data_IF_825452778124
#
_entry.id   IF_825452778124
#
_cell.length_a   1.000
_cell.length_b   1.000
_cell.length_c   1.000
_cell.angle_alpha   90.00
_cell.angle_beta   90.00
_cell.angle_gamma   90.00
#
_symmetry.space_group_name_H-M   'P 1'
#
loop_
_entity.id
_entity.type
_entity.pdbx_description
1 polymer ?
#
# COMPACT_ATOMS: atom_id res chain seq x y z
N UNK A 1 53.24 -6.11 18.85
CA UNK A 1 52.90 -6.89 17.87
C UNK A 1 51.30 -6.56 17.95
N UNK A 2 50.99 -5.77 17.56
CA UNK A 2 49.54 -5.30 17.82
C UNK A 2 48.24 -5.00 16.74
N UNK A 3 48.80 -4.78 15.49
CA UNK A 3 48.87 -4.39 14.02
C UNK A 3 47.56 -5.58 13.31
N UNK A 4 47.69 -6.46 13.64
CA UNK A 4 47.00 -7.86 13.37
C UNK A 4 45.69 -7.87 14.21
N UNK A 5 45.22 -7.62 14.85
CA UNK A 5 44.67 -7.76 15.83
C UNK A 5 43.50 -6.98 15.60
N UNK A 6 44.13 -5.24 14.96
CA UNK A 6 43.11 -4.38 14.89
C UNK A 6 42.64 -4.31 13.43
N UNK A 7 43.31 -4.92 12.51
CA UNK A 7 42.43 -5.50 11.42
C UNK A 7 41.37 -6.17 11.23
N UNK A 8 41.61 -7.44 12.08
CA UNK A 8 41.19 -8.42 12.25
C UNK A 8 39.54 -7.91 12.78
N UNK A 9 39.76 -7.32 13.73
CA UNK A 9 38.23 -6.27 14.50
C UNK A 9 37.49 -5.13 13.40
N UNK A 10 38.53 -4.39 12.55
CA UNK A 10 38.05 -3.39 11.76
C UNK A 10 37.14 -4.41 10.64
N UNK A 11 37.85 -5.88 10.04
CA UNK A 11 37.38 -6.39 8.78
C UNK A 11 36.18 -7.09 9.72
N UNK A 12 35.38 -7.45 10.68
CA UNK A 12 35.08 -8.39 11.37
C UNK A 12 33.45 -6.95 10.99
N UNK A 13 33.48 -5.86 11.53
CA UNK A 13 32.66 -4.66 11.64
C UNK A 13 32.25 -4.34 9.86
N UNK A 14 33.46 -4.01 9.37
CA UNK A 14 33.14 -3.68 8.10
C UNK A 14 31.68 -4.76 7.06
N UNK A 15 32.33 -5.98 7.88
CA UNK A 15 31.26 -7.47 7.23
C UNK A 15 29.79 -7.44 7.73
N UNK A 16 30.37 -7.15 8.65
CA UNK A 16 28.74 -7.02 9.44
C UNK A 16 27.75 -5.57 9.22
N UNK A 17 28.48 -4.89 8.87
CA UNK A 17 28.00 -3.83 8.16
C UNK A 17 27.74 -3.74 6.63
N UNK A 18 28.29 -4.39 5.81
CA UNK A 18 27.66 -5.19 4.54
C UNK A 18 26.70 -5.96 4.73
N UNK A 19 26.75 -6.87 5.63
CA UNK A 19 25.61 -7.68 5.40
C UNK A 19 24.15 -6.98 5.86
N UNK A 20 24.23 -5.98 6.94
CA UNK A 20 23.29 -5.38 7.66
C UNK A 20 22.59 -4.48 6.46
N UNK A 21 23.61 -3.90 5.26
CA UNK A 21 23.17 -3.24 4.61
C UNK A 21 22.38 -3.98 3.41
N UNK A 22 22.85 -4.95 3.20
CA UNK A 22 22.47 -6.14 2.13
C UNK A 22 20.96 -6.27 2.70
N UNK A 23 20.60 -6.59 3.86
CA UNK A 23 19.44 -7.03 4.43
C UNK A 23 18.30 -5.58 4.18
N UNK A 24 18.82 -4.53 4.51
CA UNK A 24 17.94 -3.34 4.13
C UNK A 24 17.55 -3.18 2.82
N UNK A 25 18.97 -3.34 1.91
CA UNK A 25 18.64 -2.90 0.66
C UNK A 25 17.55 -4.43 0.22
N UNK A 26 17.35 -5.40 0.67
CA UNK A 26 16.61 -6.27 0.24
C UNK A 26 15.44 -6.32 0.87
N UNK A 27 15.38 -5.74 2.18
CA UNK A 27 13.81 -5.38 2.26
C UNK A 27 13.05 -3.96 1.33
N UNK A 28 14.05 -3.45 1.36
CA UNK A 28 13.64 -1.93 0.30
C UNK A 28 12.84 -2.10 -0.81
N UNK A 29 13.62 -2.74 -1.40
CA UNK A 29 13.16 -3.27 -2.80
C UNK A 29 12.19 -4.17 -2.34
N UNK A 30 11.76 -5.25 -1.62
CA UNK A 30 10.32 -5.68 -1.02
C UNK A 30 9.74 -5.14 -0.41
N UNK A 31 9.44 -4.27 0.61
CA UNK A 31 8.47 -3.08 0.37
C UNK A 31 8.20 -2.00 -0.56
N UNK A 32 9.19 -1.89 -1.52
CA UNK A 32 8.59 -0.68 -2.70
C UNK A 32 7.87 -1.69 -3.68
N UNK A 33 8.16 -3.08 -4.21
CA UNK A 33 7.19 -3.53 -4.88
C UNK A 33 6.37 -4.22 -4.58
N UNK A 34 5.81 -4.24 -2.63
CA UNK A 34 4.35 -4.37 -2.27
C UNK A 34 3.52 -3.59 -2.02
N UNK A 35 4.07 -2.05 -1.97
CA UNK A 35 3.42 -0.85 -2.39
C UNK A 35 3.34 -0.69 -3.75
N UNK A 36 3.69 -1.26 -5.03
CA UNK A 36 3.31 -1.39 -6.04
C UNK A 36 2.41 -2.24 -6.68
N UNK A 37 2.01 -3.40 -6.00
CA UNK A 37 1.26 -4.25 -5.88
C UNK A 37 -0.05 -4.00 -5.28
N UNK A 38 -0.26 -3.12 -3.85
CA UNK A 38 -1.40 -2.40 -3.44
C UNK A 38 -1.69 -1.68 -4.57
N UNK A 39 -1.15 -0.66 -5.06
CA UNK A 39 -1.56 0.30 -5.62
C UNK A 39 -2.13 -0.32 -6.79
N UNK A 40 -1.67 -1.93 -7.65
CA UNK A 40 -2.40 -2.33 -8.84
C UNK A 40 -3.80 -2.42 -8.70
N UNK A 41 -3.77 -3.32 -7.28
CA UNK A 41 -5.21 -3.56 -6.67
C UNK A 41 -6.02 -2.57 -6.49
N UNK A 42 -5.89 -1.55 -5.93
CA UNK A 42 -6.79 -0.22 -5.72
C UNK A 42 -7.27 0.15 -7.55
N UNK A 43 -5.86 0.33 -8.41
CA UNK A 43 -6.62 0.34 -9.60
C UNK A 43 -7.65 -0.24 -10.38
N UNK A 44 -7.42 -2.00 -10.34
CA UNK A 44 -7.92 -2.84 -10.33
C UNK A 44 -9.39 -2.41 -9.80
N UNK A 45 -9.68 -2.08 -8.49
CA UNK A 45 -10.78 -2.15 -7.79
C UNK A 45 -11.48 -1.12 -8.21
N UNK A 46 -11.06 0.24 -8.64
CA UNK A 46 -11.47 1.42 -8.15
C UNK A 46 -12.27 1.26 -9.69
N UNK A 47 -11.32 0.61 -11.18
CA UNK A 47 -11.67 0.42 -12.06
C UNK A 47 -13.32 -0.50 -12.38
N UNK A 48 -13.19 -1.51 -11.79
CA UNK A 48 -14.55 -2.38 -11.25
C UNK A 48 -15.33 -1.73 -10.71
N UNK A 49 -15.19 -0.41 -9.83
CA UNK A 49 -16.47 0.13 -9.42
C UNK A 49 -16.63 1.16 -10.44
N UNK A 50 -16.06 1.75 -11.45
CA UNK A 50 -16.41 2.37 -12.64
C UNK A 50 -17.09 2.13 -13.16
N UNK A 51 -16.69 0.71 -13.92
CA UNK A 51 -18.00 0.28 -14.55
C UNK A 51 -18.65 -0.81 -14.04
N UNK A 52 -18.95 -1.08 -12.67
CA UNK A 52 -19.89 -1.53 -11.84
C UNK A 52 -21.11 -0.42 -11.55
N UNK A 53 -20.49 1.35 -11.64
CA UNK A 53 -21.50 2.54 -11.69
C UNK A 53 -21.95 2.90 -13.06
N UNK A 54 -21.38 2.72 -13.99
CA UNK A 54 -21.50 2.60 -15.29
C UNK A 54 -22.26 1.79 -16.33
N UNK A 55 -22.41 0.05 -15.95
CA UNK A 55 -23.22 -0.58 -16.74
C UNK A 55 -24.42 -0.76 -16.54
N UNK A 56 -25.42 -0.80 -17.22
CA UNK A 56 -26.77 -1.52 -17.18
C UNK A 56 -26.96 -2.73 -16.84
N UNK A 57 -27.81 -3.13 -15.42
CA UNK A 57 -27.88 -4.01 -14.72
C UNK A 57 -27.81 -5.77 -15.52
N UNK A 58 -27.76 -5.42 -16.62
CA UNK A 58 -27.87 -6.98 -17.33
C UNK A 58 -26.74 -6.77 -17.89
N UNK A 59 -25.59 -5.88 -17.66
CA UNK A 59 -24.24 -5.73 -18.79
C UNK A 59 -23.05 -6.38 -17.51
N UNK A 60 -23.43 -6.79 -16.36
CA UNK A 60 -22.35 -6.17 -15.11
C UNK A 60 -21.62 -7.75 -15.58
N UNK A 61 -19.99 -7.15 -15.70
CA UNK A 61 -19.57 -8.25 -15.59
C UNK A 61 -19.34 -9.41 -14.36
N UNK A 62 -19.48 -10.68 -14.15
CA UNK A 62 -19.20 -11.60 -12.78
C UNK A 62 -17.78 -11.06 -12.46
N UNK A 63 -16.74 -10.76 -13.21
CA UNK A 63 -15.55 -10.29 -12.64
C UNK A 63 -15.64 -8.92 -12.20
N UNK A 64 -16.32 -8.05 -12.47
CA UNK A 64 -16.05 -7.25 -11.66
C UNK A 64 -16.33 -7.03 -10.28
N UNK A 65 -18.05 -7.96 -10.30
CA UNK A 65 -18.21 -8.24 -8.53
C UNK A 65 -17.70 -9.30 -7.84
N UNK A 66 -17.04 -9.91 -8.31
CA UNK A 66 -15.81 -10.77 -7.92
C UNK A 66 -14.59 -10.03 -7.11
N UNK A 67 -14.13 -8.78 -7.88
CA UNK A 67 -12.92 -8.09 -7.99
C UNK A 67 -13.69 -7.22 -6.64
N UNK A 68 -14.49 -6.75 -6.57
CA UNK A 68 -15.32 -6.17 -5.71
C UNK A 68 -15.94 -6.63 -4.37
N UNK A 69 -16.20 -7.39 -4.34
CA UNK A 69 -16.90 -8.62 -3.09
C UNK A 69 -15.51 -9.31 -2.61
N UNK A 70 -14.19 -9.59 -3.30
CA UNK A 70 -12.94 -10.34 -2.43
C UNK A 70 -12.15 -9.40 -1.96
N UNK A 71 -12.09 -7.84 -2.17
CA UNK A 71 -11.54 -6.80 -1.47
C UNK A 71 -11.67 -6.21 -0.05
N UNK A 72 -11.15 -7.46 0.92
CA UNK A 72 -11.27 -7.36 2.08
C UNK A 72 -10.44 -7.18 3.06
N UNK A 73 -9.21 -6.91 2.58
CA UNK A 73 -7.88 -6.67 3.50
C UNK A 73 -7.23 -4.99 2.96
N UNK A 74 -7.56 -4.45 1.93
CA UNK A 74 -7.04 -3.27 1.43
C UNK A 74 -7.96 -2.09 1.85
N UNK A 75 -7.32 -1.04 2.63
CA UNK A 75 -8.09 0.19 3.09
C UNK A 75 -8.36 1.08 2.20
N UNK A 76 -9.37 1.45 2.07
CA UNK A 76 -10.18 2.61 0.47
C UNK A 76 -10.65 3.87 1.49
N UNK A 77 -10.53 4.67 1.02
CA UNK A 77 -11.20 5.96 0.93
C UNK A 77 -11.92 6.29 -0.32
N UNK A 78 -13.64 6.16 -0.33
CA UNK A 78 -14.18 6.56 -1.66
C UNK A 78 -14.31 7.97 -1.13
N UNK A 79 -14.61 8.76 -2.46
CA UNK A 79 -15.24 10.21 -2.23
C UNK A 79 -16.28 10.49 -3.62
N UNK A 80 -17.64 10.09 -3.26
CA UNK A 80 -18.86 10.70 -4.22
C UNK A 80 -18.74 12.21 -4.76
N UNK A 81 -19.23 12.06 -6.43
CA UNK A 81 -19.79 13.57 -6.60
C UNK A 81 -20.44 14.37 -5.48
N UNK A 82 -20.76 14.34 -4.62
CA UNK A 82 -21.84 15.31 -3.54
C UNK A 82 -20.80 15.34 -2.73
N UNK A 83 -19.51 14.94 -2.48
CA UNK A 83 -18.52 15.35 -1.50
C UNK A 83 -18.54 14.08 -0.73
N UNK A 84 -19.74 13.09 -0.46
CA UNK A 84 -20.01 12.11 0.08
C UNK A 84 -18.69 11.19 0.90
N UNK A 85 -18.25 10.75 1.68
CA UNK A 85 -16.93 10.18 2.02
C UNK A 85 -17.46 8.26 2.78
N UNK A 86 -16.83 7.89 1.81
CA UNK A 86 -17.37 6.24 2.25
C UNK A 86 -15.80 5.36 2.51
N UNK A 87 -15.77 4.52 3.51
CA UNK A 87 -14.69 4.12 3.61
C UNK A 87 -15.28 2.48 3.96
N UNK A 88 -13.67 2.06 3.80
CA UNK A 88 -13.77 0.29 3.57
C UNK A 88 -12.36 -0.43 4.32
N UNK A 89 -12.00 -1.29 5.19
CA UNK A 89 -11.22 -1.56 5.85
C UNK A 89 -10.43 -0.58 6.64
N UNK A 90 -10.77 0.57 6.90
CA UNK A 90 -9.94 1.52 7.94
C UNK A 90 -11.00 0.97 9.44
N UNK A 91 -10.36 0.35 10.52
CA UNK A 91 -10.61 0.70 11.62
C UNK A 91 -10.40 1.99 12.83
N UNK A 92 -11.28 2.18 13.25
CA UNK A 92 -10.91 3.58 14.10
C UNK A 92 -11.43 5.24 13.29
N UNK A 93 -11.75 4.95 11.80
CA UNK A 93 -12.00 6.02 10.51
C UNK A 93 -13.58 6.99 11.23
N UNK A 94 -12.86 8.29 12.28
CA UNK A 94 -14.33 9.44 11.77
C UNK A 94 -14.10 9.94 10.65
N UNK A 95 -14.99 9.88 10.19
CA UNK A 95 -15.30 10.38 8.76
C UNK A 95 -15.88 11.67 9.41
N UNK A 96 -16.42 12.08 10.61
CA UNK A 96 -16.58 13.90 11.09
C UNK A 96 -15.22 14.92 10.76
N UNK A 97 -13.92 14.42 11.43
CA UNK A 97 -12.89 14.59 11.23
C UNK A 97 -12.64 15.64 9.98
N UNK A 98 -13.02 15.86 9.06
CA UNK A 98 -12.49 16.44 7.63
C UNK A 98 -11.41 16.59 7.41
N UNK A 99 -10.46 17.59 8.14
CA UNK A 99 -8.79 17.40 8.65
C UNK A 99 -8.32 16.46 8.30
N UNK A 100 -9.00 15.36 9.27
CA UNK A 100 -7.74 14.14 9.38
C UNK A 100 -8.14 13.41 8.01
N UNK A 101 -9.33 13.37 7.52
CA UNK A 101 -9.19 12.54 6.22
C UNK A 101 -8.92 13.57 4.75
N UNK A 102 -9.02 14.52 4.51
CA UNK A 102 -8.25 15.33 3.92
C UNK A 102 -7.15 15.20 3.98
N UNK A 103 -6.55 15.13 5.06
CA UNK A 103 -4.91 14.57 5.44
C UNK A 103 -4.39 13.74 4.49
N UNK A 104 -5.45 12.65 4.99
CA UNK A 104 -4.98 11.00 4.54
C UNK A 104 -4.95 11.23 2.81
N UNK A 105 -5.89 11.46 2.46
CA UNK A 105 -6.40 11.79 1.10
C UNK A 105 -4.87 12.40 0.37
N UNK A 106 -4.70 13.35 0.56
CA UNK A 106 -3.51 14.31 0.28
C UNK A 106 -2.11 13.38 0.23
N UNK A 107 -2.06 12.55 0.92
CA UNK A 107 -0.72 11.73 1.56
C UNK A 107 -0.76 10.08 0.67
N UNK A 108 -1.84 9.90 0.47
CA UNK A 108 -2.05 8.55 -0.57
C UNK A 108 -2.38 9.22 -2.18
N UNK A 109 -3.12 10.16 -2.35
CA UNK A 109 -3.59 10.64 -3.87
C UNK A 109 -2.20 10.86 -4.70
#
# INVERSE_FOLDING_TARGET
MNSNTNIIRWSIILGSFLIISSILWNTYVFFQNFKNEERIKMEIWSKAQIELINSDQEKISPLTLDIIRNNTSTPMIKVNNDGSIEHNNIENFNITDTTAVSKLIKRFS
#
